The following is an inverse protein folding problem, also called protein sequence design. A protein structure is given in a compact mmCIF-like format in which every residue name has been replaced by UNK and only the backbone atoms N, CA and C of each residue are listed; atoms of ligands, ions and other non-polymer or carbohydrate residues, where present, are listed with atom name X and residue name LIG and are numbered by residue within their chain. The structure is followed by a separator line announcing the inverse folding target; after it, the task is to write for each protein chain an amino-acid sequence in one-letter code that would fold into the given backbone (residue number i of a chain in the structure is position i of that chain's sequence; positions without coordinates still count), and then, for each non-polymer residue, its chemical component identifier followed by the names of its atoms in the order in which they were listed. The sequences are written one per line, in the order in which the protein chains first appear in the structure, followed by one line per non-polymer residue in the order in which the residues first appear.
data_IF_640386800486
#
_entry.id   IF_640386800486
#
_cell.length_a   1.000
_cell.length_b   1.000
_cell.length_c   1.000
_cell.angle_alpha   90.00
_cell.angle_beta   90.00
_cell.angle_gamma   90.00
#
_symmetry.space_group_name_H-M   'P 1'
#
loop_
_entity.id
_entity.type
_entity.pdbx_description
1 polymer ?
#
# COMPACT_ATOMS: atom_id res chain seq x y z
N UNK A 1 -1.45 16.00 20.44
CA UNK A 1 -0.84 15.36 19.48
C UNK A 1 -0.63 16.89 18.34
N UNK A 2 0.45 17.83 17.84
CA UNK A 2 0.81 18.16 16.99
C UNK A 2 0.25 18.31 15.46
N UNK A 3 0.24 19.25 15.07
CA UNK A 3 -0.17 18.54 13.37
C UNK A 3 0.99 17.30 12.27
N UNK A 4 1.85 17.42 12.91
CA UNK A 4 3.17 16.73 11.95
C UNK A 4 3.20 15.02 12.20
N UNK A 5 2.88 14.78 13.96
CA UNK A 5 2.77 13.96 14.56
C UNK A 5 1.02 13.14 14.13
N UNK A 6 0.36 14.14 14.13
CA UNK A 6 -1.00 13.31 13.31
C UNK A 6 -0.65 12.60 12.46
N UNK A 7 -0.14 13.20 11.37
CA UNK A 7 0.69 12.82 10.19
C UNK A 7 1.10 11.48 10.22
N UNK A 8 2.32 11.58 10.85
CA UNK A 8 3.28 10.72 11.03
C UNK A 8 1.85 9.32 11.46
N UNK A 9 1.28 9.70 12.43
CA UNK A 9 0.31 8.33 13.01
C UNK A 9 -0.38 8.20 12.06
N UNK A 10 -1.37 9.10 11.46
CA UNK A 10 -2.35 8.19 10.23
C UNK A 10 -1.07 7.31 9.45
N UNK A 11 -0.45 7.89 8.93
CA UNK A 11 0.70 7.20 7.80
C UNK A 11 1.05 5.46 8.62
N UNK A 12 1.42 5.76 9.71
CA UNK A 12 1.68 4.56 10.32
C UNK A 12 0.10 3.24 10.45
N UNK A 13 -0.97 3.76 10.74
CA UNK A 13 -1.94 3.26 10.70
C UNK A 13 -2.04 2.59 9.08
N UNK A 14 -1.91 3.26 7.83
CA UNK A 14 -2.11 2.80 6.65
C UNK A 14 -0.87 1.82 6.55
N UNK A 15 0.07 1.71 6.69
CA UNK A 15 1.42 1.05 7.07
C UNK A 15 1.01 -0.43 7.62
N UNK A 16 0.36 -0.46 8.80
CA UNK A 16 -0.13 -1.35 9.36
C UNK A 16 -1.18 -2.28 8.70
N UNK A 17 -2.04 -1.45 7.85
CA UNK A 17 -3.55 -2.23 7.49
C UNK A 17 -2.81 -2.97 6.44
N UNK A 18 -1.96 -2.30 5.46
CA UNK A 18 -1.55 -2.57 3.98
C UNK A 18 -0.65 -3.58 4.54
N UNK A 19 0.10 -3.90 5.64
CA UNK A 19 1.18 -4.98 5.66
C UNK A 19 0.11 -6.38 6.01
N UNK A 20 -1.10 -5.88 6.96
CA UNK A 20 -1.91 -7.16 7.09
C UNK A 20 -2.57 -8.09 6.15
N UNK A 21 -2.86 -6.52 5.12
CA UNK A 21 -3.25 -7.52 3.53
C UNK A 21 -2.68 -7.82 2.62
N UNK A 22 -1.39 -7.77 2.82
CA UNK A 22 -0.35 -8.31 1.96
C UNK A 22 -0.28 -9.71 3.34
N UNK A 23 0.49 -9.69 4.34
CA UNK A 23 0.57 -11.02 4.73
C UNK A 23 -0.94 -12.31 4.70
N UNK A 24 -2.31 -11.38 4.63
CA UNK A 24 -3.30 -12.53 4.01
C UNK A 24 -3.07 -13.05 2.89
N UNK A 25 -2.23 -13.00 1.71
CA UNK A 25 -2.04 -12.62 0.31
C UNK A 25 -0.38 -13.42 0.27
N UNK A 26 0.06 -14.60 0.47
CA UNK A 26 1.25 -15.43 0.49
C UNK A 26 1.86 -15.02 -0.78
N UNK A 27 0.74 -15.40 -1.87
CA UNK A 27 1.32 -14.96 -3.62
C UNK A 27 1.83 -14.37 -3.87
N UNK A 28 1.09 -13.33 -3.11
CA UNK A 28 1.42 -11.51 -3.79
C UNK A 28 0.21 -10.65 -4.24
N UNK A 29 0.08 -9.52 -3.92
CA UNK A 29 -0.86 -8.77 -4.72
C UNK A 29 -0.19 -7.83 -5.17
N UNK A 30 -1.66 -7.12 -5.72
CA UNK A 30 -1.15 -6.02 -6.82
C UNK A 30 -1.83 -4.56 -6.18
N UNK A 31 -1.26 -3.27 -6.27
CA UNK A 31 -1.60 -1.91 -5.63
C UNK A 31 -2.97 -2.13 -5.65
N UNK A 32 -3.96 -1.96 -6.80
CA UNK A 32 -5.27 -1.86 -6.93
C UNK A 32 -6.33 -2.37 -6.43
N UNK A 33 -5.69 -3.75 -5.78
CA UNK A 33 -6.24 -4.65 -4.83
C UNK A 33 -6.37 -4.41 -3.77
N UNK A 34 -4.88 -3.96 -2.98
CA UNK A 34 -4.87 -3.08 -1.93
C UNK A 34 -5.41 -1.95 -1.30
N UNK A 35 -5.86 -0.99 -2.66
CA UNK A 35 -6.35 -0.13 -2.51
C UNK A 35 -7.88 -0.40 -2.24
N UNK A 36 -8.51 -1.30 -2.86
CA UNK A 36 -9.87 -2.05 -2.88
C UNK A 36 -10.01 -2.50 -1.79
N UNK A 37 -9.40 -3.20 -1.30
CA UNK A 37 -9.65 -3.88 0.07
C UNK A 37 -9.84 -3.06 1.72
N UNK A 38 -9.00 -1.69 1.01
CA UNK A 38 -8.84 -1.12 2.65
C UNK A 38 -9.64 0.41 2.03
N UNK A 39 -10.20 0.21 1.08
CA UNK A 39 -11.24 1.61 0.37
C UNK A 39 -10.58 2.82 0.40
N UNK A 40 -9.13 2.65 -0.17
CA UNK A 40 -8.22 3.64 -0.09
C UNK A 40 -8.18 4.16 -1.43
N UNK A 41 -9.20 3.35 -2.58
CA UNK A 41 -9.28 4.11 -4.28
C UNK A 41 -10.07 5.21 -3.97
N UNK A 42 -9.69 6.16 -4.92
CA UNK A 42 -9.25 7.04 -5.86
C UNK A 42 -10.70 7.54 -6.19
N UNK A 43 -12.29 8.35 -5.84
CA UNK A 43 -13.05 8.80 -6.76
C UNK A 43 -12.94 9.89 -7.52
N UNK A 44 -11.72 10.71 -7.41
CA UNK A 44 -11.40 11.87 -8.04
C UNK A 44 -10.97 11.83 -9.46
N UNK A 45 -11.26 12.67 -10.44
CA UNK A 45 -11.37 12.35 -12.02
C UNK A 45 -9.63 12.62 -12.31
N UNK A 46 -9.55 11.43 -13.22
CA UNK A 46 -8.42 10.58 -14.06
C UNK A 46 -8.31 9.82 -14.15
N UNK A 47 -7.23 9.29 -15.06
CA UNK A 47 -6.66 8.00 -15.53
C UNK A 47 -6.06 7.73 -14.53
N UNK A 48 -5.43 8.08 -13.88
CA UNK A 48 -4.19 7.45 -12.63
C UNK A 48 -4.89 7.69 -11.31
N UNK A 49 -5.01 6.15 -11.02
CA UNK A 49 -5.86 5.54 -9.48
C UNK A 49 -4.83 5.69 -8.79
N UNK A 50 -5.52 5.13 -7.11
CA UNK A 50 -4.59 4.50 -5.87
C UNK A 50 -3.12 5.17 -5.77
N UNK A 51 -2.87 6.31 -5.89
CA UNK A 51 -1.76 6.88 -5.40
C UNK A 51 -0.96 6.77 -3.86
N UNK A 52 -2.27 6.67 -2.93
CA UNK A 52 -2.19 6.73 -1.76
C UNK A 52 -1.47 5.57 -1.28
N UNK A 53 -2.17 4.27 -1.85
CA UNK A 53 -1.81 2.72 -1.09
C UNK A 53 -0.40 2.60 -2.01
N UNK A 54 -0.26 3.34 -3.19
CA UNK A 54 0.99 2.82 -3.85
C UNK A 54 2.25 3.71 -2.90
N UNK A 55 2.03 5.06 -2.87
CA UNK A 55 3.39 5.47 -2.15
C UNK A 55 3.40 5.43 -0.25
N UNK A 56 2.26 4.51 0.05
CA UNK A 56 2.63 3.70 1.34
C UNK A 56 3.07 2.26 1.59
N UNK A 57 2.65 1.80 -0.08
CA UNK A 57 3.41 0.46 -0.11
C UNK A 57 4.46 0.75 -0.52
N UNK A 58 5.15 1.64 -1.13
CA UNK A 58 6.68 2.17 -1.65
C UNK A 58 7.24 2.67 -0.31
N UNK A 59 7.15 3.16 0.93
CA UNK A 59 7.99 3.48 1.84
C UNK A 59 7.54 1.84 2.53
N UNK A 60 6.87 1.21 2.76
CA UNK A 60 7.37 -0.23 3.50
C UNK A 60 8.05 -1.28 2.61
N UNK A 61 8.18 -0.79 0.73
CA UNK A 61 9.24 -1.66 0.49
C UNK A 61 11.33 -1.13 0.98
N UNK A 62 10.89 0.44 0.58
CA UNK A 62 12.11 0.92 1.11
C UNK A 62 12.47 0.90 2.32
N UNK A 63 11.92 0.06 3.16
CA UNK A 63 12.17 -0.14 4.81
C UNK A 63 12.37 -1.92 4.73
N UNK A 64 12.02 -2.44 3.98
CA UNK A 64 12.86 -3.42 3.73
C UNK A 64 10.94 -4.35 4.07
N UNK A 65 10.23 -4.07 4.66
CA UNK A 65 8.89 -4.85 4.97
C UNK A 65 8.52 -5.88 4.02
N UNK A 66 8.52 -5.52 2.60
CA UNK A 66 7.47 -5.62 2.13
C UNK A 66 8.09 -5.87 0.93
N UNK A 67 8.69 -6.98 -0.51
CA UNK A 67 9.21 -7.50 -1.55
C UNK A 67 7.91 -7.15 -2.45
N UNK A 68 8.92 -7.05 -3.49
CA UNK A 68 7.86 -7.47 -4.92
C UNK A 68 8.18 -8.10 -5.44
N UNK A 69 8.03 -8.63 -6.54
CA UNK A 69 7.95 -9.38 -8.01
C UNK A 69 7.37 -8.86 -9.16
N UNK A 70 7.85 -8.69 -10.21
CA UNK A 70 7.64 -8.45 -11.50
C UNK A 70 6.26 -9.86 -12.14
N UNK A 71 5.83 -9.40 -12.75
CA UNK A 71 4.75 -10.48 -13.35
C UNK A 71 4.14 -9.90 -14.80
N UNK A 72 4.65 -10.01 -15.75
CA UNK A 72 4.31 -9.17 -16.97
C UNK A 72 4.36 -7.62 -16.25
N UNK A 73 3.54 -6.83 -17.02
CA UNK A 73 3.43 -5.62 -16.76
C UNK A 73 3.18 -5.08 -14.58
N UNK A 74 2.99 -5.67 -14.04
CA UNK A 74 2.00 -6.08 -12.73
C UNK A 74 3.55 -5.78 -11.86
N UNK A 75 3.59 -5.47 -10.74
CA UNK A 75 3.49 -5.64 -9.35
C UNK A 75 3.14 -6.17 -8.54
N UNK A 76 3.43 -7.74 -8.08
CA UNK A 76 2.69 -8.25 -6.95
C UNK A 76 3.69 -7.87 -5.72
N UNK A 77 2.81 -7.63 -4.67
CA UNK A 77 3.82 -7.13 -3.36
C UNK A 77 3.36 -8.53 -2.59
N UNK A 78 4.75 -9.10 -1.63
CA UNK A 78 4.22 -10.19 -0.41
C UNK A 78 5.67 -9.62 0.30
N UNK A 79 5.41 -10.30 1.31
CA UNK A 79 6.11 -10.47 2.82
C UNK A 79 6.95 -11.78 2.37
N UNK A 80 8.53 -11.07 2.44
CA UNK A 80 9.59 -12.05 2.36
C UNK A 80 10.49 -12.73 3.20
#
# INVERSE_FOLDING_TARGET
MDIKEKSIYAVSLLKEAILEVIKQNPEGIINNEIARLLKLESDFEGNQKNYLSWSVVGLLVNEGKVKYKKVGSRKLYFIG
#
